data_IF_433844134831
#
_entry.id   IF_433844134831
#
_cell.length_a   1.000
_cell.length_b   1.000
_cell.length_c   1.000
_cell.angle_alpha   90.00
_cell.angle_beta   90.00
_cell.angle_gamma   90.00
#
_symmetry.space_group_name_H-M   'P 1'
#
loop_
_entity.id
_entity.type
_entity.pdbx_description
1 polymer ?
#
# COMPACT_ATOMS: atom_id res chain seq x y z
N UNK A 1 -1.10 6.46 4.24
CA UNK A 1 -2.11 6.90 4.09
C UNK A 1 -2.53 6.90 2.90
N UNK A 2 -2.10 7.54 1.70
CA UNK A 2 -2.61 6.95 0.12
C UNK A 2 -3.15 5.86 -0.04
N UNK A 3 -2.57 4.38 0.83
CA UNK A 3 -3.21 3.51 0.38
C UNK A 3 -4.80 3.27 1.55
N UNK A 4 -4.98 3.79 2.21
CA UNK A 4 -6.12 3.54 2.85
C UNK A 4 -7.17 5.03 1.84
N UNK A 5 -6.99 5.53 1.12
CA UNK A 5 -7.88 6.21 0.06
C UNK A 5 -7.86 5.15 -1.45
N UNK A 6 -6.74 4.58 -1.44
CA UNK A 6 -6.60 3.97 -2.63
C UNK A 6 -7.45 2.51 -1.90
N UNK A 7 -7.48 1.92 -1.45
CA UNK A 7 -8.16 0.47 -1.00
C UNK A 7 -9.73 1.01 -0.89
N UNK A 8 -10.13 1.94 -0.14
CA UNK A 8 -11.13 2.92 -0.17
C UNK A 8 -11.86 2.82 -1.94
N UNK A 9 -11.49 3.37 -2.41
CA UNK A 9 -11.56 2.90 -3.95
C UNK A 9 -11.77 2.09 -4.78
N UNK A 10 -10.49 1.11 -4.58
CA UNK A 10 -10.58 0.06 -4.70
C UNK A 10 -11.84 -0.90 -4.41
N UNK A 11 -12.31 -0.83 -3.52
CA UNK A 11 -13.74 -1.77 -2.70
C UNK A 11 -14.96 -1.08 -3.34
N UNK A 12 -15.23 0.30 -4.10
CA UNK A 12 -15.56 0.72 -5.07
C UNK A 12 -16.09 0.70 -6.34
N UNK A 13 -14.97 -0.62 -6.66
CA UNK A 13 -15.08 -1.03 -7.65
C UNK A 13 -13.90 0.17 -8.63
N UNK A 14 -13.65 1.39 -8.27
CA UNK A 14 -13.00 2.52 -9.11
C UNK A 14 -11.64 1.80 -9.38
N UNK A 15 -11.28 0.86 -9.86
CA UNK A 15 -10.31 0.29 -9.70
C UNK A 15 -9.08 1.41 -10.74
N UNK A 16 -9.28 2.14 -11.49
CA UNK A 16 -8.54 3.00 -12.26
C UNK A 16 -7.81 3.90 -11.82
N UNK A 17 -8.73 4.38 -10.64
CA UNK A 17 -8.59 5.53 -9.90
C UNK A 17 -7.51 5.50 -8.68
N UNK A 18 -7.90 4.19 -8.17
CA UNK A 18 -7.48 3.80 -7.04
C UNK A 18 -5.68 2.91 -6.98
N UNK A 19 -5.34 2.69 -8.71
CA UNK A 19 -4.11 2.43 -9.09
C UNK A 19 -3.31 3.40 -9.36
N UNK A 20 -4.19 4.67 -9.64
CA UNK A 20 -3.45 6.26 -10.32
C UNK A 20 -2.80 6.39 -8.71
N UNK A 21 -3.56 6.19 -7.78
CA UNK A 21 -3.52 7.16 -6.68
C UNK A 21 -1.97 6.49 -5.37
N UNK A 22 -2.16 4.94 -6.36
CA UNK A 22 -1.42 3.98 -5.73
C UNK A 22 0.28 4.26 -6.30
N UNK A 23 0.07 4.41 -7.84
CA UNK A 23 1.15 4.91 -8.28
C UNK A 23 1.84 6.43 -8.55
N UNK A 24 0.97 7.23 -7.99
CA UNK A 24 1.35 8.65 -7.46
C UNK A 24 2.19 8.60 -6.16
N UNK A 25 1.39 7.77 -5.25
CA UNK A 25 2.13 7.36 -4.11
C UNK A 25 3.54 6.52 -3.91
N UNK A 26 3.72 5.71 -5.13
CA UNK A 26 5.03 4.92 -5.62
C UNK A 26 5.92 5.87 -5.72
N UNK A 27 5.78 7.14 -6.33
CA UNK A 27 6.46 7.86 -7.20
C UNK A 27 7.11 8.77 -6.37
N UNK A 28 6.11 9.36 -5.28
CA UNK A 28 7.03 10.48 -4.30
C UNK A 28 7.59 9.67 -3.30
N UNK A 29 7.26 7.94 -2.70
CA UNK A 29 7.75 7.38 -1.24
C UNK A 29 8.70 6.28 -2.16
N UNK A 30 8.51 5.85 -3.06
CA UNK A 30 9.43 4.99 -3.32
C UNK A 30 8.62 3.78 -2.66
N UNK A 31 7.73 3.16 -2.46
CA UNK A 31 6.67 2.48 -1.18
C UNK A 31 5.34 1.98 -2.73
N UNK A 32 5.75 0.68 -2.98
CA UNK A 32 4.57 0.39 -3.90
C UNK A 32 3.39 -0.98 -2.60
N UNK A 33 2.11 -0.16 -2.41
CA UNK A 33 1.69 -0.39 -2.40
C UNK A 33 0.55 -0.94 -3.12
N UNK A 34 -0.11 -2.33 -3.22
CA UNK A 34 -1.24 -2.47 -4.62
C UNK A 34 -2.99 -1.82 -3.01
N UNK A 35 -3.64 -1.31 -4.61
CA UNK A 35 -5.02 -1.12 -3.50
C UNK A 35 -5.73 -2.15 -2.90
N UNK A 36 -5.60 -3.68 -3.41
CA UNK A 36 -6.56 -4.78 -2.97
C UNK A 36 -5.03 -4.97 -1.53
N UNK A 37 -4.17 -4.45 -1.37
CA UNK A 37 -3.79 -5.14 0.04
C UNK A 37 -4.41 -4.97 0.94
N UNK A 38 -4.81 -6.05 1.97
CA UNK A 38 -5.27 -5.96 3.32
C UNK A 38 -4.73 -5.82 3.82
N UNK A 39 -4.42 -4.74 4.80
CA UNK A 39 -3.47 -4.64 5.80
C UNK A 39 -4.15 -3.94 7.39
N UNK A 40 -3.64 -4.57 8.45
CA UNK A 40 -4.25 -4.28 9.89
C UNK A 40 -3.94 -3.15 10.46
N UNK A 41 -3.94 -2.95 11.13
CA UNK A 41 -3.87 -1.60 12.22
C UNK A 41 -2.19 -1.19 12.70
N UNK A 42 -1.82 -0.12 12.60
CA UNK A 42 -0.38 0.26 13.11
C UNK A 42 0.55 -0.52 12.37
N UNK A 43 0.41 -0.40 11.28
CA UNK A 43 1.59 -0.58 10.47
C UNK A 43 3.24 0.20 10.44
N UNK A 44 3.67 0.12 10.71
CA UNK A 44 4.90 1.19 10.46
C UNK A 44 5.39 0.42 9.44
N UNK A 45 5.90 1.18 8.56
CA UNK A 45 7.36 1.37 7.80
C UNK A 45 8.17 2.10 7.67
N UNK A 46 9.14 2.14 7.28
CA UNK A 46 10.74 2.32 7.99
C UNK A 46 11.18 2.32 6.84
N UNK A 47 12.18 3.71 6.37
CA UNK A 47 12.95 3.82 5.33
C UNK A 47 12.38 3.34 4.10
N UNK A 48 10.82 3.21 3.69
CA UNK A 48 10.32 2.26 2.79
C UNK A 48 10.90 2.42 1.31
N UNK A 49 11.34 2.72 0.82
CA UNK A 49 12.06 3.05 -0.27
C UNK A 49 12.22 1.32 -0.75
N UNK A 50 11.56 1.03 -2.21
CA UNK A 50 11.73 -0.11 -2.70
C UNK A 50 10.82 -1.37 -1.96
N UNK A 51 9.91 -0.76 -0.98
CA UNK A 51 9.17 -1.90 -0.29
C UNK A 51 8.28 -2.18 -1.38
N UNK A 52 7.47 -3.29 -1.73
CA UNK A 52 6.70 -3.91 -2.56
C UNK A 52 5.69 -4.21 -1.84
N UNK A 53 4.20 -4.37 -1.89
CA UNK A 53 3.43 -5.09 -1.08
C UNK A 53 2.13 -5.56 -2.20
N UNK A 54 1.40 -6.71 -2.91
CA UNK A 54 0.80 -7.64 -3.43
C UNK A 54 -0.73 -7.10 -3.53
N UNK A 55 -1.09 -7.52 -4.47
CA UNK A 55 -2.79 -7.46 -4.71
C UNK A 55 -3.92 -8.39 -3.76
N UNK A 56 -2.89 -9.52 -3.51
CA UNK A 56 -3.62 -10.65 -2.64
C UNK A 56 -3.13 -10.64 -1.33
N UNK A 57 -1.97 -9.52 -0.93
CA UNK A 57 -1.29 -9.61 0.42
C UNK A 57 -2.13 -9.15 2.08
N UNK A 58 -1.70 -10.26 2.62
CA UNK A 58 -2.82 -9.54 4.27
C UNK A 58 -1.82 -9.32 5.00
N UNK A 59 -1.47 -8.35 5.88
CA UNK A 59 -0.63 -7.75 6.75
C UNK A 59 -1.54 -8.15 7.91
N UNK A 60 -1.21 -8.40 8.96
CA UNK A 60 -1.55 -8.05 10.48
C UNK A 60 -1.49 -6.85 11.00
N UNK A 61 -2.15 -6.83 12.27
CA UNK A 61 -1.73 -5.96 13.40
C UNK A 61 -0.49 -5.76 13.90
N UNK A 62 -0.21 -4.78 14.23
CA UNK A 62 1.50 -4.34 14.62
C UNK A 62 2.56 -4.68 14.05
N UNK A 63 2.35 -4.86 12.46
CA UNK A 63 3.48 -5.18 11.65
C UNK A 63 4.39 -4.35 11.31
N UNK A 64 5.72 -3.62 11.39
CA UNK A 64 7.06 -3.37 10.88
C UNK A 64 7.60 -3.58 9.88
N UNK A 65 7.75 -3.06 8.70
CA UNK A 65 8.38 -3.11 7.21
C UNK A 65 9.56 -2.06 7.43
N UNK A 66 10.78 -2.54 6.85
CA UNK A 66 11.74 -2.20 6.20
C UNK A 66 12.07 -1.71 4.85
N UNK A 67 12.83 -1.47 4.03
CA UNK A 67 12.94 -0.36 3.04
C UNK A 67 13.58 -2.11 2.15
N UNK A 68 13.28 -2.32 0.76
CA UNK A 68 13.69 -3.45 0.03
C UNK A 68 13.12 -4.64 0.38
N UNK A 69 11.77 -4.90 1.12
CA UNK A 69 10.68 -5.71 1.68
C UNK A 69 10.44 -6.13 0.34
N UNK A 70 9.97 -6.90 -0.24
CA UNK A 70 8.67 -7.57 -1.54
C UNK A 70 7.88 -8.52 -0.92
#
# INVERSE_FOLDING_TARGET
WSHLIAHKLYNQKKYVAARAISQISRFFTGIEIHPGAKIGKRLFIDHGMGVVIGETCTIGDNVTIYQGVT
#
